data_IF_763993458657
#
_entry.id   IF_763993458657
#
_cell.length_a   1.000
_cell.length_b   1.000
_cell.length_c   1.000
_cell.angle_alpha   90.00
_cell.angle_beta   90.00
_cell.angle_gamma   90.00
#
_symmetry.space_group_name_H-M   'P 1'
#
loop_
_entity.id
_entity.type
_entity.pdbx_description
1 polymer ?
#
# COMPACT_ATOMS: atom_id res chain seq x y z
N UNK A 1 26.61 1.55 -4.60
CA UNK A 1 25.45 1.96 -5.10
C UNK A 1 25.35 2.50 -6.40
N UNK A 2 24.39 2.61 -7.04
CA UNK A 2 24.15 3.16 -8.21
C UNK A 2 23.06 3.96 -8.53
N UNK A 3 22.67 5.12 -8.85
CA UNK A 3 21.55 5.99 -9.16
C UNK A 3 21.73 6.60 -10.33
N UNK A 4 20.94 7.98 -10.42
CA UNK A 4 21.27 8.80 -11.30
C UNK A 4 20.12 10.41 -11.15
N UNK A 5 20.35 11.32 -11.48
CA UNK A 5 19.76 12.25 -10.96
C UNK A 5 18.30 12.20 -11.45
N UNK A 6 18.37 11.99 -12.51
CA UNK A 6 16.59 11.36 -13.14
C UNK A 6 15.65 10.70 -11.75
N UNK A 7 16.64 9.53 -11.76
CA UNK A 7 16.08 8.59 -10.60
C UNK A 7 15.66 9.18 -9.08
N UNK A 8 16.46 9.44 -8.66
CA UNK A 8 16.25 10.11 -7.53
C UNK A 8 15.56 11.33 -7.41
N UNK A 9 15.01 11.86 -8.59
CA UNK A 9 13.61 12.57 -8.65
C UNK A 9 12.24 12.28 -8.11
N UNK A 10 12.40 11.09 -8.25
CA UNK A 10 10.98 10.46 -7.38
C UNK A 10 10.97 10.43 -6.04
N UNK A 11 12.75 10.40 -5.58
CA UNK A 11 12.50 10.28 -3.59
C UNK A 11 11.82 11.78 -3.07
N UNK A 12 11.66 12.91 -4.48
CA UNK A 12 11.59 13.99 -4.28
C UNK A 12 10.05 14.13 -3.12
N UNK A 13 10.17 15.27 -2.09
CA UNK A 13 8.94 15.01 -1.38
C UNK A 13 7.93 15.27 -1.62
N UNK A 14 7.75 16.46 -2.80
CA UNK A 14 6.65 16.99 -3.46
C UNK A 14 5.92 15.89 -4.29
N UNK A 15 5.94 14.57 -4.53
CA UNK A 15 5.43 13.44 -4.78
C UNK A 15 4.70 12.60 -3.17
N UNK A 16 3.83 12.44 -2.91
CA UNK A 16 2.78 12.08 -2.07
C UNK A 16 3.50 9.83 -2.42
N UNK A 17 3.57 9.01 -1.05
CA UNK A 17 3.43 7.55 -1.09
C UNK A 17 4.81 7.38 -0.46
N UNK A 18 4.69 6.31 -0.53
CA UNK A 18 5.62 5.11 -0.02
C UNK A 18 6.59 4.91 -0.57
N UNK A 19 7.76 4.69 -0.02
CA UNK A 19 9.03 4.44 -0.39
C UNK A 19 9.08 2.62 0.29
N UNK A 20 9.80 1.70 -1.38
CA UNK A 20 10.09 0.68 -0.88
C UNK A 20 11.10 -0.13 -1.10
N UNK A 21 11.93 -0.80 -0.54
CA UNK A 21 12.96 -1.27 -0.09
C UNK A 21 12.93 -3.30 -0.11
N UNK A 22 13.72 -3.31 -0.61
CA UNK A 22 13.97 -5.12 -1.23
C UNK A 22 14.85 -5.79 -1.22
N UNK A 23 15.62 -6.68 -0.68
CA UNK A 23 16.58 -7.31 -1.36
C UNK A 23 16.16 -8.58 -1.99
N UNK A 24 17.13 -8.72 -3.72
CA UNK A 24 16.36 -10.14 -4.11
C UNK A 24 18.16 -10.70 -4.44
N UNK A 25 18.15 -11.85 -4.74
CA UNK A 25 18.95 -12.66 -4.46
C UNK A 25 19.43 -13.27 -5.89
N UNK A 26 20.28 -14.00 -5.98
CA UNK A 26 20.63 -15.13 -7.03
C UNK A 26 21.27 -14.20 -8.50
N UNK A 27 21.33 -13.21 -8.23
CA UNK A 27 22.09 -12.27 -9.67
C UNK A 27 23.44 -12.28 -10.10
N UNK A 28 24.49 -12.70 -8.88
CA UNK A 28 25.84 -12.36 -9.31
C UNK A 28 25.75 -13.86 -8.73
N UNK A 29 27.46 -14.92 -8.85
CA UNK A 29 27.76 -15.83 -8.32
C UNK A 29 27.80 -16.05 -6.91
N UNK A 30 28.96 -14.84 -6.68
CA UNK A 30 28.41 -14.63 -5.27
C UNK A 30 27.61 -14.98 -4.35
N UNK A 31 26.01 -14.70 -5.05
CA UNK A 31 24.90 -14.66 -4.12
C UNK A 31 24.92 -12.84 -3.88
N UNK A 32 25.57 -12.00 -3.68
CA UNK A 32 25.39 -10.83 -3.11
C UNK A 32 23.72 -10.20 -3.18
N UNK A 33 23.23 -9.74 -2.47
CA UNK A 33 21.87 -9.13 -2.40
C UNK A 33 22.24 -7.77 -3.34
N UNK A 34 21.02 -7.57 -4.26
CA UNK A 34 20.89 -6.20 -4.62
C UNK A 34 19.72 -5.46 -3.87
N UNK A 35 19.96 -4.68 -2.84
CA UNK A 35 19.24 -4.15 -2.68
C UNK A 35 18.38 -3.07 -3.44
N UNK A 36 16.97 -2.89 -3.40
CA UNK A 36 16.49 -1.90 -4.44
C UNK A 36 15.55 -0.88 -3.64
N UNK A 37 16.04 0.49 -3.90
CA UNK A 37 14.99 1.40 -3.03
C UNK A 37 13.93 2.09 -4.43
N UNK A 38 12.97 2.10 -4.49
CA UNK A 38 12.09 2.30 -5.45
C UNK A 38 11.00 3.05 -4.58
N UNK A 39 9.91 4.13 -5.23
CA UNK A 39 8.63 4.33 -4.68
C UNK A 39 7.31 4.01 -5.91
N UNK A 40 6.40 3.71 -5.31
CA UNK A 40 4.91 3.47 -5.45
C UNK A 40 4.19 4.51 -6.00
N UNK A 41 3.19 4.60 -6.75
CA UNK A 41 3.16 5.69 -7.01
C UNK A 41 0.92 5.17 -7.01
N UNK A 42 0.24 6.23 -7.24
CA UNK A 42 -1.11 5.99 -6.90
C UNK A 42 -1.78 4.63 -7.53
N UNK A 43 -1.26 4.43 -8.71
CA UNK A 43 -1.50 3.34 -9.70
C UNK A 43 -0.92 2.19 -9.34
N UNK A 44 -0.49 2.17 -8.09
CA UNK A 44 1.18 1.18 -7.77
C UNK A 44 2.12 0.62 -8.73
N UNK A 45 2.39 1.54 -9.45
CA UNK A 45 3.17 1.58 -10.39
C UNK A 45 4.72 1.24 -9.90
N UNK A 46 5.97 0.64 -9.88
CA UNK A 46 7.04 0.76 -9.13
C UNK A 46 8.02 1.83 -9.83
N UNK A 47 8.92 2.93 -9.59
CA UNK A 47 9.59 4.20 -10.06
C UNK A 47 11.04 3.49 -9.21
N UNK A 48 12.14 2.58 -9.77
CA UNK A 48 13.43 2.34 -9.21
C UNK A 48 13.81 3.68 -9.12
N UNK A 49 14.75 3.61 -7.59
CA UNK A 49 15.27 4.94 -7.57
C UNK A 49 16.81 4.68 -7.35
N UNK A 50 17.13 3.70 -6.96
CA UNK A 50 18.43 3.11 -6.31
C UNK A 50 18.83 1.28 -6.16
N UNK A 51 19.89 1.08 -6.77
CA UNK A 51 20.66 -0.01 -6.85
C UNK A 51 21.52 -0.07 -6.08
N UNK A 52 21.72 -1.15 -5.35
CA UNK A 52 22.97 -1.00 -4.28
C UNK A 52 23.52 -2.93 -4.02
N UNK A 53 24.41 -2.83 -4.62
CA UNK A 53 25.11 -4.24 -4.46
C UNK A 53 25.56 -4.46 -3.37
N UNK A 54 25.12 -5.27 -1.99
CA UNK A 54 25.96 -5.29 -0.92
C UNK A 54 26.74 -6.84 -0.69
N UNK A 55 27.54 -7.27 0.27
CA UNK A 55 28.13 -7.96 0.37
C UNK A 55 27.34 -8.88 1.87
N UNK A 56 26.47 -7.86 2.20
CA UNK A 56 26.22 -8.07 3.82
C UNK A 56 24.98 -7.38 4.33
N UNK A 57 24.11 -7.91 5.11
CA UNK A 57 22.70 -6.94 5.48
C UNK A 57 22.67 -6.88 6.94
N UNK A 58 23.69 -6.02 7.36
CA UNK A 58 23.62 -5.72 8.98
C UNK A 58 23.47 -4.27 8.54
N UNK A 59 22.96 -3.75 9.96
CA UNK A 59 23.01 -2.55 10.38
C UNK A 59 23.84 -1.30 9.73
N UNK A 60 24.85 -1.72 9.97
CA UNK A 60 25.81 -0.33 9.36
C UNK A 60 25.73 -0.56 7.52
N UNK A 61 25.26 -1.47 6.71
CA UNK A 61 25.13 -1.33 5.68
C UNK A 61 23.80 -1.02 4.94
N UNK A 62 23.28 -0.90 6.11
CA UNK A 62 21.85 0.20 5.46
C UNK A 62 21.84 1.10 6.03
N UNK A 63 22.22 1.48 7.18
CA UNK A 63 23.33 2.88 7.88
C UNK A 63 23.91 3.28 6.30
N UNK A 64 24.74 2.97 6.20
CA UNK A 64 25.83 3.54 4.73
C UNK A 64 25.13 4.08 3.63
N UNK A 65 23.71 2.91 3.44
CA UNK A 65 23.14 2.95 2.16
C UNK A 65 22.42 4.14 2.16
N UNK A 66 21.74 4.17 3.21
CA UNK A 66 20.30 5.56 3.56
C UNK A 66 21.22 6.39 3.31
N UNK A 67 21.96 6.41 4.15
CA UNK A 67 23.69 7.93 4.54
C UNK A 67 23.55 8.36 2.91
N UNK A 68 24.37 7.39 2.30
CA UNK A 68 24.34 7.96 0.24
C UNK A 68 22.82 7.89 -0.13
N UNK A 69 22.29 7.47 0.12
CA UNK A 69 20.98 7.96 -0.80
C UNK A 69 20.82 9.57 -0.12
N UNK A 70 20.79 9.49 1.08
CA UNK A 70 20.57 11.28 1.89
C UNK A 70 21.63 12.12 0.92
N UNK A 71 22.99 11.85 0.61
CA UNK A 71 24.08 12.99 0.19
C UNK A 71 23.76 12.57 -1.59
N UNK A 72 23.36 11.93 -2.14
CA UNK A 72 23.05 11.70 -3.58
C UNK A 72 21.98 12.81 -3.87
N UNK A 73 21.07 12.61 -2.53
CA UNK A 73 19.42 13.54 -3.24
C UNK A 73 19.95 15.07 -2.95
N UNK A 74 21.03 15.48 -1.52
CA UNK A 74 21.18 16.51 -1.58
C UNK A 74 22.26 16.74 -2.42
N UNK A 75 23.29 16.12 -3.01
CA UNK A 75 23.64 16.69 -4.66
C UNK A 75 23.11 17.00 -5.70
N UNK A 76 21.98 16.55 -5.79
CA UNK A 76 20.95 16.68 -6.84
C UNK A 76 19.91 17.97 -6.54
N UNK A 77 19.96 18.27 -5.65
CA UNK A 77 19.08 19.66 -5.05
C UNK A 77 17.10 19.00 -5.13
N UNK A 78 17.56 17.67 -3.95
CA UNK A 78 16.52 16.66 -3.76
C UNK A 78 16.59 16.48 -2.08
N UNK A 79 14.91 16.50 -1.95
CA UNK A 79 14.58 16.16 -0.93
C UNK A 79 14.67 14.95 -0.25
N UNK A 80 15.09 14.34 0.51
CA UNK A 80 14.74 12.98 1.19
C UNK A 80 14.07 12.45 2.37
N UNK A 81 12.62 12.89 2.84
CA UNK A 81 12.38 12.83 4.02
C UNK A 81 11.50 11.74 4.22
N UNK A 82 11.34 10.23 4.13
CA UNK A 82 10.29 9.25 4.04
C UNK A 82 8.85 9.38 5.31
N UNK A 83 7.76 9.64 5.00
CA UNK A 83 7.07 9.51 6.43
C UNK A 83 6.76 7.74 6.06
N UNK A 84 7.03 7.14 4.62
CA UNK A 84 6.54 5.50 4.78
C UNK A 84 7.72 4.77 3.89
N UNK A 85 7.90 4.16 4.44
CA UNK A 85 9.08 2.85 4.17
C UNK A 85 8.50 1.50 4.04
N UNK A 86 8.34 0.79 3.30
CA UNK A 86 7.67 -0.06 3.27
C UNK A 86 8.97 -1.81 3.16
N UNK A 87 8.82 -2.77 3.82
CA UNK A 87 9.80 -3.44 3.50
C UNK A 87 9.79 -4.79 4.48
N UNK A 88 10.47 -5.70 4.83
CA UNK A 88 10.10 -7.14 5.27
C UNK A 88 10.36 -7.05 6.53
N UNK A 89 10.40 -7.79 7.20
CA UNK A 89 10.59 -7.68 8.92
C UNK A 89 12.05 -7.79 9.17
N UNK A 90 12.93 -6.81 8.44
CA UNK A 90 14.10 -6.35 8.28
C UNK A 90 15.27 -5.23 9.45
N UNK A 91 15.14 -6.60 10.53
CA UNK A 91 15.43 -5.61 11.69
C UNK A 91 16.64 -4.60 11.55
N UNK A 92 17.80 -5.08 10.54
CA UNK A 92 19.25 -4.03 10.69
C UNK A 92 18.78 -2.74 9.69
N UNK A 93 18.04 -2.94 8.42
CA UNK A 93 17.28 -1.77 7.89
C UNK A 93 16.42 -0.66 8.84
N UNK A 94 15.13 -1.54 9.32
CA UNK A 94 14.68 -0.55 10.40
C UNK A 94 15.48 0.27 11.46
N UNK A 95 16.77 -0.40 12.11
CA UNK A 95 17.36 0.41 12.79
C UNK A 95 17.61 1.25 12.11
N UNK A 96 18.72 1.42 11.28
CA UNK A 96 19.05 2.26 10.20
C UNK A 96 18.42 2.97 9.75
N UNK A 97 17.06 2.78 9.46
CA UNK A 97 16.16 4.01 9.13
C UNK A 97 15.27 4.86 9.76
N UNK A 98 15.07 4.22 11.34
CA UNK A 98 14.47 5.00 12.06
C UNK A 98 15.85 5.52 13.01
N UNK A 99 17.14 5.45 12.85
CA UNK A 99 18.58 6.40 13.27
C UNK A 99 18.23 7.41 12.60
N UNK A 100 17.95 7.72 11.25
CA UNK A 100 18.25 8.73 10.00
C UNK A 100 16.86 9.15 10.00
N UNK A 101 15.95 8.45 9.73
CA UNK A 101 14.62 8.92 10.22
C UNK A 101 13.57 8.87 11.16
N UNK A 102 13.32 9.89 12.35
CA UNK A 102 13.32 9.44 13.50
C UNK A 102 11.46 9.32 13.19
N UNK A 103 10.65 9.82 12.46
CA UNK A 103 9.58 10.07 12.25
C UNK A 103 8.88 9.10 11.09
N UNK A 104 9.70 8.02 10.66
CA UNK A 104 9.33 7.40 9.80
C UNK A 104 8.42 6.51 10.22
N UNK A 105 7.40 6.45 9.41
CA UNK A 105 6.60 4.55 10.16
C UNK A 105 7.17 3.65 8.91
N UNK A 106 7.24 2.54 9.41
CA UNK A 106 7.76 1.24 8.57
C UNK A 106 6.56 0.50 8.18
N UNK A 107 6.48 0.53 7.16
CA UNK A 107 5.42 -0.28 6.90
C UNK A 107 5.61 -2.40 6.41
N UNK A 108 5.27 -2.72 7.04
CA UNK A 108 5.31 -4.50 7.14
C UNK A 108 4.30 -5.31 6.34
N UNK A 109 5.42 -5.93 5.07
CA UNK A 109 4.30 -6.24 4.32
C UNK A 109 3.69 -7.88 4.97
N UNK A 110 2.56 -8.18 5.58
CA UNK A 110 2.16 -9.07 6.09
C UNK A 110 1.07 -9.88 5.35
N UNK A 111 0.89 -9.30 4.33
CA UNK A 111 -0.05 -9.55 3.73
C UNK A 111 -0.45 -11.17 3.82
N UNK A 112 0.57 -12.04 2.92
CA UNK A 112 -0.06 -13.56 3.38
C UNK A 112 0.07 -14.37 4.51
N UNK A 113 0.06 -14.07 5.68
CA UNK A 113 -0.50 -14.58 6.34
C UNK A 113 -1.57 -14.47 7.19
N UNK A 114 -2.30 -13.38 7.09
CA UNK A 114 -3.49 -12.90 8.05
C UNK A 114 -4.19 -11.84 7.20
N UNK A 115 -4.76 -11.85 5.45
CA UNK A 115 -5.26 -10.87 4.97
C UNK A 115 -6.61 -10.48 5.63
N UNK A 116 -7.78 -10.83 6.35
CA UNK A 116 -8.88 -10.32 7.53
C UNK A 116 -8.06 -9.28 8.14
N UNK A 117 -7.21 -9.33 9.43
CA UNK A 117 -6.26 -8.36 9.85
C UNK A 117 -5.37 -7.20 9.16
N UNK A 118 -5.05 -7.66 7.83
CA UNK A 118 -4.36 -6.91 7.14
C UNK A 118 -5.63 -5.53 6.52
N UNK A 119 -6.93 -6.15 6.27
CA UNK A 119 -7.00 -5.40 5.61
C UNK A 119 -8.42 -4.69 6.34
N UNK A 120 -8.22 -4.79 7.85
CA UNK A 120 -8.67 -4.08 8.52
C UNK A 120 -8.82 -2.03 8.58
N UNK A 121 -10.21 -1.80 8.59
CA UNK A 121 -10.22 -0.26 7.85
C UNK A 121 -9.74 0.71 9.30
N UNK A 122 -9.83 -0.03 10.37
CA UNK A 122 -9.33 0.79 11.89
C UNK A 122 -9.43 -0.37 12.77
N UNK A 123 -8.61 0.90 14.14
CA UNK A 123 -8.42 -0.20 15.21
C UNK A 123 -8.99 -1.01 15.95
N UNK A 124 -10.49 -0.98 15.69
CA UNK A 124 -11.31 -1.52 16.11
C UNK A 124 -11.87 -2.92 15.09
N UNK A 125 -12.02 -2.37 13.99
CA UNK A 125 -12.41 -3.61 13.22
C UNK A 125 -10.78 -4.43 13.08
N UNK A 126 -9.82 -3.69 13.15
CA UNK A 126 -8.46 -5.06 13.71
C UNK A 126 -8.95 -5.82 15.00
N UNK A 127 -9.62 -5.10 15.90
CA UNK A 127 -9.61 -6.43 17.31
C UNK A 127 -10.66 -6.94 16.88
N UNK A 128 -11.76 -6.61 16.14
CA UNK A 128 -12.61 -7.57 15.89
C UNK A 128 -12.36 -8.88 14.81
N UNK A 129 -11.40 -8.93 14.00
CA UNK A 129 -10.77 -9.70 12.86
C UNK A 129 -9.93 -10.47 14.12
N UNK A 130 -9.11 -9.84 14.58
CA UNK A 130 -8.36 -10.36 15.89
C UNK A 130 -8.73 -11.40 16.75
N UNK A 131 -10.08 -11.47 17.39
CA UNK A 131 -10.53 -12.31 18.31
C UNK A 131 -10.56 -14.08 17.89
N UNK A 132 -11.21 -14.11 16.65
CA UNK A 132 -11.32 -15.45 16.61
C UNK A 132 -9.27 -16.35 16.16
N UNK A 133 -8.83 -15.56 15.82
CA UNK A 133 -7.18 -16.25 15.75
C UNK A 133 -6.81 -15.70 17.42
N UNK A 134 -6.90 -15.21 17.95
CA UNK A 134 -6.58 -15.06 19.19
C UNK A 134 -7.07 -16.22 20.64
N UNK A 135 -8.01 -16.47 20.58
CA UNK A 135 -8.98 -17.69 20.87
C UNK A 135 -8.22 -18.85 20.71
N UNK A 136 -8.64 -19.18 19.17
CA UNK A 136 -7.54 -20.52 18.88
C UNK A 136 -6.43 -20.15 19.11
N UNK A 137 -5.58 -19.35 18.80
CA UNK A 137 -3.93 -19.35 18.73
C UNK A 137 -3.39 -19.58 20.49
N UNK A 138 -4.29 -18.72 20.82
CA UNK A 138 -4.05 -19.02 22.52
C UNK A 138 -4.45 -20.32 22.98
N UNK A 139 -5.94 -21.02 22.89
CA UNK A 139 -5.67 -22.46 23.06
C UNK A 139 -5.04 -23.43 22.76
N UNK A 140 -4.67 -23.13 21.62
CA UNK A 140 -3.90 -24.44 20.56
C UNK A 140 -2.31 -23.85 20.36
N UNK A 141 -1.97 -22.99 20.67
CA UNK A 141 -0.46 -22.53 20.45
C UNK A 141 -0.01 -21.25 21.43
N UNK A 142 0.10 -21.46 22.29
CA UNK A 142 -0.13 -20.06 23.15
C UNK A 142 1.43 -19.50 22.83
N UNK A 143 2.59 -19.88 22.89
CA UNK A 143 3.67 -19.16 22.29
C UNK A 143 3.94 -18.73 21.86
N UNK A 144 3.02 -19.57 20.05
CA UNK A 144 3.27 -18.44 18.68
C UNK A 144 1.93 -17.27 18.85
N UNK A 145 0.92 -17.28 19.99
CA UNK A 145 -0.50 -16.10 19.84
C UNK A 145 0.39 -15.07 20.81
N UNK A 146 1.70 -15.34 21.40
CA UNK A 146 2.22 -13.88 22.66
C UNK A 146 3.40 -13.57 22.27
N UNK A 147 4.00 -14.31 21.22
CA UNK A 147 4.82 -14.21 20.05
C UNK A 147 4.59 -13.63 19.05
N UNK A 148 3.03 -13.78 18.31
CA UNK A 148 2.34 -12.81 17.42
C UNK A 148 1.90 -11.43 17.72
N UNK A 149 1.37 -11.65 19.29
CA UNK A 149 1.06 -10.01 19.70
C UNK A 149 2.04 -9.25 19.81
N UNK A 150 3.31 -10.10 20.51
CA UNK A 150 4.46 -9.05 20.49
C UNK A 150 5.03 -8.33 19.48
N UNK A 151 5.37 -8.81 18.61
CA UNK A 151 6.04 -8.88 17.50
C UNK A 151 5.14 -7.94 16.37
N UNK A 152 3.79 -8.42 16.04
CA UNK A 152 2.97 -7.89 15.02
C UNK A 152 2.35 -6.90 15.48
N UNK A 153 1.50 -6.66 16.98
CA UNK A 153 0.29 -6.02 17.19
C UNK A 153 1.03 -4.81 17.95
N UNK A 154 1.94 -5.28 19.00
CA UNK A 154 2.60 -4.69 20.00
C UNK A 154 4.02 -3.80 19.75
N UNK A 155 4.70 -4.74 18.87
CA UNK A 155 5.84 -4.45 18.52
C UNK A 155 6.11 -3.33 17.42
N UNK A 156 7.49 -3.14 17.33
CA UNK A 156 8.00 -2.55 16.23
C UNK A 156 7.61 -2.55 15.01
N UNK A 157 7.27 -4.40 14.27
CA UNK A 157 6.38 -4.44 13.00
C UNK A 157 4.93 -4.27 13.31
N UNK A 158 4.35 -3.16 13.85
CA UNK A 158 2.98 -3.29 14.06
C UNK A 158 2.44 -2.99 12.84
N UNK A 159 2.86 -1.87 12.21
CA UNK A 159 2.31 -1.28 11.29
C UNK A 159 2.28 -1.76 9.94
N UNK A 160 1.48 -3.23 9.55
CA UNK A 160 1.09 -3.45 8.42
C UNK A 160 -0.32 -3.47 7.86
N UNK A 161 -1.41 -2.96 8.95
CA UNK A 161 -2.90 -2.89 8.32
C UNK A 161 -3.08 -1.76 7.74
N UNK A 162 -4.44 -1.96 6.53
CA UNK A 162 -3.97 -0.33 5.54
C UNK A 162 -4.81 0.96 6.05
N UNK A 163 -4.62 0.52 7.32
CA UNK A 163 -5.37 1.94 8.24
C UNK A 163 -4.34 2.57 8.09
N UNK A 164 -2.87 2.10 8.45
CA UNK A 164 -1.85 2.52 9.28
C UNK A 164 -1.04 3.31 7.59
N UNK A 165 -1.19 3.59 6.71
CA UNK A 165 -0.62 4.07 5.49
C UNK A 165 -1.41 5.09 5.10
N UNK A 166 -1.32 6.18 3.79
CA UNK A 166 -2.74 7.24 3.35
C UNK A 166 -3.24 5.95 2.34
N UNK A 167 -4.38 6.90 2.15
CA UNK A 167 -5.39 6.32 1.48
C UNK A 167 -4.86 5.70 -0.48
N UNK A 168 -5.08 4.85 -0.60
CA UNK A 168 -4.80 4.48 -2.12
C UNK A 168 -3.26 4.18 -2.22
N UNK A 169 -1.81 4.30 -1.41
CA UNK A 169 -0.50 3.90 -1.76
C UNK A 169 -0.38 2.60 -1.16
N UNK A 170 0.77 1.99 -1.17
CA UNK A 170 0.63 0.18 -1.16
C UNK A 170 1.08 0.24 0.14
N UNK A 171 0.61 -1.04 0.60
CA UNK A 171 0.77 -1.92 2.16
C UNK A 171 1.88 -2.71 1.88
N UNK A 172 1.89 -3.06 0.97
CA UNK A 172 2.46 -4.69 0.53
C UNK A 172 4.15 -4.42 -0.63
N UNK A 173 4.96 -5.34 0.08
CA UNK A 173 6.26 -5.35 -0.98
C UNK A 173 6.12 -5.42 -2.25
N UNK A 174 4.86 -6.01 -2.67
CA UNK A 174 4.52 -6.89 -3.65
C UNK A 174 4.81 -6.09 -4.75
N UNK A 175 4.19 -5.13 -5.25
CA UNK A 175 5.10 -3.98 -6.68
C UNK A 175 7.05 -4.54 -6.32
N UNK A 176 7.50 -3.99 -5.63
CA UNK A 176 8.97 -4.41 -6.00
C UNK A 176 8.99 -5.38 -5.95
N UNK A 177 8.69 -6.37 -5.65
CA UNK A 177 8.81 -8.07 -5.36
C UNK A 177 8.68 -8.44 -7.40
N UNK A 178 7.66 -8.09 -7.76
CA UNK A 178 7.45 -7.70 -9.11
C UNK A 178 8.90 -7.10 -10.25
N UNK A 179 8.71 -6.42 -9.45
CA UNK A 179 9.87 -5.45 -10.23
C UNK A 179 11.32 -6.16 -10.09
N UNK A 180 11.75 -6.88 -9.22
CA UNK A 180 12.98 -7.71 -8.58
C UNK A 180 12.70 -8.78 -9.27
N UNK A 181 11.67 -9.98 -9.82
CA UNK A 181 11.14 -10.74 -10.91
C UNK A 181 11.50 -9.81 -12.45
N UNK A 182 11.15 -9.01 -12.20
CA UNK A 182 11.80 -8.11 -13.83
C UNK A 182 13.20 -8.01 -14.25
N UNK A 183 13.59 -8.15 -12.87
CA UNK A 183 15.35 -7.87 -13.05
C UNK A 183 15.99 -9.33 -13.44
N UNK A 184 15.27 -10.29 -12.77
CA UNK A 184 15.62 -11.28 -13.20
C UNK A 184 15.53 -12.13 -14.41
N UNK A 185 14.53 -11.64 -14.74
CA UNK A 185 13.64 -12.34 -16.25
C UNK A 185 14.65 -11.41 -17.81
N UNK A 186 14.08 -10.18 -17.33
CA UNK A 186 14.72 -9.47 -18.32
C UNK A 186 16.73 -9.39 -18.29
N UNK A 187 16.67 -8.50 -17.28
CA UNK A 187 18.24 -8.07 -17.38
C UNK A 187 19.26 -9.64 -16.94
N UNK A 188 19.19 -9.90 -16.10
CA UNK A 188 19.97 -11.64 -16.26
C UNK A 188 19.66 -12.45 -16.84
N UNK A 189 18.56 -12.51 -17.13
CA UNK A 189 17.92 -13.93 -18.09
C UNK A 189 18.04 -15.04 -16.78
N UNK A 190 17.62 -15.04 -15.89
CA UNK A 190 18.26 -15.95 -14.64
C UNK A 190 19.45 -16.42 -14.64
N UNK A 191 20.48 -15.92 -15.09
CA UNK A 191 22.04 -16.46 -15.10
C UNK A 191 22.10 -15.37 -14.01
N UNK A 192 23.24 -16.13 -13.33
CA UNK A 192 24.09 -15.40 -12.15
C UNK A 192 25.96 -14.54 -12.81
N UNK A 193 25.58 -13.88 -12.59
CA UNK A 193 26.90 -12.89 -13.40
C UNK A 193 28.31 -12.72 -12.17
N UNK A 194 29.15 -12.67 -13.13
CA UNK A 194 30.70 -12.30 -12.13
C UNK A 194 29.87 -10.64 -11.29
N UNK A 195 30.82 -10.65 -10.82
CA UNK A 195 30.70 -8.87 -10.09
C UNK A 195 30.71 -7.96 -10.56
N UNK A 196 31.93 -7.87 -11.28
CA UNK A 196 31.78 -7.13 -12.33
C UNK A 196 30.96 -7.10 -13.26
N UNK A 197 30.64 -8.19 -13.88
CA UNK A 197 29.51 -7.90 -14.87
C UNK A 197 28.23 -7.45 -14.61
N UNK A 198 27.83 -8.08 -13.80
CA UNK A 198 27.15 -7.58 -12.89
C UNK A 198 26.69 -5.87 -12.35
N UNK A 199 27.95 -5.19 -11.79
CA UNK A 199 27.97 -3.73 -11.56
C UNK A 199 27.96 -3.08 -12.66
N UNK A 200 28.39 -3.66 -14.26
CA UNK A 200 28.02 -3.52 -15.61
C UNK A 200 26.60 -3.31 -15.59
N UNK A 201 26.18 -4.09 -15.53
CA UNK A 201 25.06 -4.17 -15.60
C UNK A 201 23.37 -3.31 -15.19
N UNK A 202 24.27 -3.06 -13.41
CA UNK A 202 23.42 -2.23 -12.80
C UNK A 202 23.90 -0.90 -13.30
N UNK A 203 24.94 -0.64 -13.97
CA UNK A 203 24.97 1.24 -14.72
C UNK A 203 23.87 0.88 -15.90
N UNK A 204 23.58 0.02 -16.81
CA UNK A 204 22.91 -0.06 -18.13
C UNK A 204 21.36 -0.14 -17.29
N UNK A 205 21.19 -0.78 -15.89
CA UNK A 205 19.68 -0.56 -15.60
C UNK A 205 19.31 1.17 -15.36
N UNK A 206 20.39 1.49 -14.46
CA UNK A 206 20.07 3.15 -14.18
C UNK A 206 20.15 4.03 -15.47
N UNK A 207 21.01 3.66 -16.29
CA UNK A 207 20.85 4.40 -17.17
C UNK A 207 19.22 4.03 -18.25
N UNK A 208 18.63 2.83 -18.52
CA UNK A 208 17.61 2.29 -19.21
C UNK A 208 16.42 2.85 -18.29
N UNK A 209 16.36 3.29 -16.78
CA UNK A 209 15.34 3.41 -16.34
C UNK A 209 15.10 5.25 -15.86
N UNK A 210 16.88 5.65 -15.81
CA UNK A 210 16.73 7.20 -16.20
C UNK A 210 16.29 8.08 -17.62
N UNK A 211 16.43 6.84 -18.62
CA UNK A 211 15.51 7.40 -19.98
C UNK A 211 14.18 7.22 -20.43
N UNK A 212 13.59 6.30 -19.47
CA UNK A 212 12.43 5.64 -20.11
C UNK A 212 12.14 5.95 -18.76
N UNK A 213 11.92 6.96 -17.82
CA UNK A 213 10.96 6.90 -16.84
C UNK A 213 9.39 6.70 -17.21
N UNK A 214 8.66 5.98 -16.45
CA UNK A 214 7.06 6.27 -16.55
C UNK A 214 6.59 7.67 -15.85
N UNK A 215 5.61 7.69 -16.46
CA UNK A 215 4.44 9.06 -15.73
C UNK A 215 4.41 8.99 -14.62
N UNK A 216 3.96 9.43 -13.50
CA UNK A 216 3.69 9.05 -12.10
C UNK A 216 2.59 9.47 -11.88
N UNK A 217 1.87 8.89 -11.32
CA UNK A 217 0.48 8.80 -11.16
C UNK A 217 0.05 9.28 -9.76
N UNK A 218 -0.35 10.73 -9.06
CA UNK A 218 -0.98 11.37 -8.06
C UNK A 218 -2.40 10.32 -7.82
N UNK A 219 -3.42 10.10 -8.90
CA UNK A 219 -4.52 9.87 -8.48
C UNK A 219 -4.69 7.89 -8.74
N UNK A 220 -5.27 7.25 -8.09
CA UNK A 220 -5.49 6.15 -8.61
C UNK A 220 -6.76 5.60 -9.00
N UNK A 221 -6.30 4.60 -9.84
CA UNK A 221 -7.08 4.02 -11.02
C UNK A 221 -7.30 2.58 -10.73
N UNK A 222 -9.06 2.46 -10.95
CA UNK A 222 -9.55 1.57 -10.64
C UNK A 222 -9.02 0.20 -11.26
N UNK A 223 -8.42 -0.73 -10.85
CA UNK A 223 -8.69 -2.11 -11.52
C UNK A 223 -9.98 -3.04 -11.80
N UNK A 224 -9.50 -3.96 -12.73
CA UNK A 224 -10.61 -4.55 -14.16
C UNK A 224 -11.77 -4.91 -13.18
N UNK A 225 -11.34 -5.62 -11.53
CA UNK A 225 -12.27 -5.97 -10.73
C UNK A 225 -12.85 -5.43 -10.28
N UNK A 226 -12.65 -3.97 -9.66
CA UNK A 226 -13.31 -2.70 -9.30
C UNK A 226 -14.25 -2.19 -10.66
N UNK A 227 -13.79 -2.39 -11.64
CA UNK A 227 -14.39 -1.45 -12.89
C UNK A 227 -15.82 -2.70 -12.87
N UNK A 228 -15.52 -4.15 -12.98
CA UNK A 228 -16.36 -5.03 -13.10
C UNK A 228 -17.38 -5.06 -12.02
N UNK A 229 -17.16 -4.87 -10.21
CA UNK A 229 -18.09 -4.11 -9.56
C UNK A 229 -19.02 -3.04 -9.81
N UNK A 230 -18.55 -2.28 -10.13
CA UNK A 230 -18.73 -1.01 -10.25
C UNK A 230 -19.99 -1.02 -11.46
N UNK A 231 -20.12 -2.08 -12.52
CA UNK A 231 -20.86 -2.10 -13.64
C UNK A 231 -21.75 -2.81 -13.39
N UNK A 232 -21.72 -3.45 -12.60
CA UNK A 232 -22.58 -5.17 -11.75
C UNK A 232 -23.37 -4.10 -11.39
N UNK A 233 -23.03 -3.51 -9.90
CA UNK A 233 -23.65 -3.01 -8.93
C UNK A 233 -24.14 -1.25 -9.12
N UNK A 234 -24.10 -1.02 -10.29
CA UNK A 234 -24.30 0.55 -10.54
C UNK A 234 -26.37 0.20 -10.86
N UNK A 235 -26.86 -0.03 -9.70
CA UNK A 235 -28.64 -0.14 -9.96
C UNK A 235 -28.67 0.19 -8.42
N UNK A 236 -29.79 1.28 -8.45
CA UNK A 236 -30.43 1.61 -7.76
C UNK A 236 -31.16 1.29 -6.34
N UNK A 237 -31.35 -0.45 -6.52
CA UNK A 237 -31.86 -0.71 -5.53
C UNK A 237 -30.87 -1.19 -4.48
N UNK A 238 -29.79 -1.24 -4.59
CA UNK A 238 -28.01 -1.14 -4.05
C UNK A 238 -27.97 0.08 -3.25
N UNK A 239 -28.77 1.20 -3.40
CA UNK A 239 -28.38 2.61 -3.12
C UNK A 239 -29.14 3.31 -2.16
N UNK A 240 -29.46 3.88 -1.02
CA UNK A 240 -30.01 4.57 -0.05
C UNK A 240 -29.69 5.59 0.24
N UNK A 241 -30.17 6.86 -0.13
CA UNK A 241 -29.35 8.33 -0.07
C UNK A 241 -29.72 8.82 1.68
N UNK A 242 -29.16 8.79 2.39
CA UNK A 242 -28.98 9.53 3.64
C UNK A 242 -29.47 10.49 3.58
N UNK A 243 -28.67 11.73 3.02
CA UNK A 243 -29.15 12.83 3.04
C UNK A 243 -28.33 13.90 1.53
N UNK A 244 -28.16 14.99 1.65
CA UNK A 244 -27.56 15.33 0.47
C UNK A 244 -26.24 15.34 -0.65
N UNK A 245 -25.21 14.76 0.55
CA UNK A 245 -24.14 14.26 0.39
C UNK A 245 -24.01 12.70 0.95
N UNK A 246 -24.10 12.09 1.36
CA UNK A 246 -24.17 10.60 1.82
C UNK A 246 -25.34 9.64 1.55
N UNK A 247 -24.46 8.52 0.59
CA UNK A 247 -24.75 7.36 0.01
C UNK A 247 -24.66 6.04 0.99
N UNK A 248 -25.26 5.26 1.15
CA UNK A 248 -25.47 3.85 1.64
C UNK A 248 -25.65 3.18 0.32
N UNK A 249 -24.27 2.17 0.12
CA UNK A 249 -24.66 1.26 -0.34
C UNK A 249 -24.91 0.13 0.33
N UNK A 250 -26.18 -0.53 -0.25
CA UNK A 250 -26.41 -1.87 1.06
C UNK A 250 -26.88 -3.15 -0.06
N UNK A 251 -25.66 -4.32 0.25
CA UNK A 251 -25.89 -5.47 -0.59
C UNK A 251 -25.62 -6.53 0.79
N UNK A 252 -24.20 -7.54 0.78
CA UNK A 252 -23.98 -8.18 1.71
C UNK A 252 -23.42 -7.62 2.93
N UNK A 253 -22.70 -6.40 2.91
CA UNK A 253 -22.23 -5.59 3.48
C UNK A 253 -23.07 -4.25 3.32
N UNK A 254 -22.62 -3.30 4.01
CA UNK A 254 -23.21 -1.88 4.38
C UNK A 254 -22.54 -1.01 4.43
N UNK A 255 -21.84 0.14 3.01
CA UNK A 255 -21.02 1.31 3.31
C UNK A 255 -21.40 2.38 2.82
N UNK A 256 -21.03 3.76 3.27
CA UNK A 256 -21.34 4.94 3.42
C UNK A 256 -20.27 5.64 2.42
N UNK A 257 -20.88 6.43 1.39
CA UNK A 257 -20.36 7.34 0.14
C UNK A 257 -20.64 8.48 0.49
N UNK A 258 -19.29 9.44 0.65
CA UNK A 258 -19.18 10.49 0.74
C UNK A 258 -19.30 11.46 -0.70
N UNK A 259 -19.73 11.97 -0.98
CA UNK A 259 -20.04 12.29 -2.65
C UNK A 259 -18.99 13.36 -3.13
N UNK A 260 -19.04 14.55 -2.12
CA UNK A 260 -18.03 15.72 -2.52
C UNK A 260 -16.59 15.46 -2.06
N UNK A 261 -16.74 14.04 -0.65
CA UNK A 261 -14.76 14.17 -1.04
C UNK A 261 -14.65 12.53 -1.67
N UNK A 262 -15.84 12.08 -2.31
CA UNK A 262 -15.06 10.76 -3.30
C UNK A 262 -14.94 9.44 -2.36
N UNK A 263 -15.56 9.63 -0.96
CA UNK A 263 -15.58 8.63 -0.07
C UNK A 263 -15.83 7.61 0.25
N UNK A 264 -15.59 6.48 0.30
CA UNK A 264 -16.07 5.53 0.61
C UNK A 264 -15.94 4.69 2.08
N UNK A 265 -16.27 4.00 3.29
CA UNK A 265 -16.02 3.26 4.30
C UNK A 265 -15.74 1.77 3.77
N UNK A 266 -15.42 1.28 2.90
CA UNK A 266 -15.25 0.14 2.27
C UNK A 266 -13.70 0.36 2.27
N UNK A 267 -12.93 -1.59 3.03
CA UNK A 267 -11.90 -1.46 2.67
C UNK A 267 -11.11 -1.74 1.62
N UNK A 268 -11.66 -1.61 0.08
CA UNK A 268 -10.87 -1.42 -1.20
C UNK A 268 -11.08 -0.23 -1.18
N UNK A 269 -11.07 0.83 -0.68
CA UNK A 269 -11.53 2.07 -0.58
C UNK A 269 -10.33 2.71 0.04
N UNK A 270 -9.64 2.23 1.42
CA UNK A 270 -8.93 2.42 2.20
C UNK A 270 -7.78 2.04 1.41
N UNK A 271 -7.65 0.58 1.22
CA UNK A 271 -6.78 -0.10 0.27
C UNK A 271 -6.21 0.83 -1.12
N UNK A 272 -6.98 1.07 -1.91
CA UNK A 272 -6.68 1.49 -3.35
C UNK A 272 -7.20 2.70 -3.75
N UNK A 273 -7.88 3.80 -2.79
CA UNK A 273 -8.67 4.97 -2.87
C UNK A 273 -9.48 5.39 -4.14
N UNK A 274 -9.85 3.81 -4.37
CA UNK A 274 -10.90 4.22 -5.18
C UNK A 274 -12.00 2.51 -5.20
N UNK A 275 -13.18 2.21 -5.08
CA UNK A 275 -13.91 0.96 -5.00
C UNK A 275 -14.93 1.39 -6.12
N UNK A 276 -15.20 -0.36 -5.78
CA UNK A 276 -16.38 -0.47 -6.90
C UNK A 276 -17.41 0.09 -6.62
N UNK A 277 -17.88 0.47 -4.92
CA UNK A 277 -19.06 1.30 -4.28
C UNK A 277 -19.30 2.58 -5.12
N UNK A 278 -17.89 3.39 -5.19
CA UNK A 278 -17.91 4.48 -5.74
C UNK A 278 -17.80 4.59 -7.14
N UNK A 279 -17.68 3.77 -7.48
CA UNK A 279 -17.98 3.52 -9.19
C UNK A 279 -19.35 3.51 -9.96
N UNK A 280 -19.69 2.66 -8.74
CA UNK A 280 -21.61 2.53 -8.77
C UNK A 280 -22.62 3.52 -8.77
N UNK A 281 -21.98 3.93 -7.58
CA UNK A 281 -22.32 5.74 -7.22
C UNK A 281 -22.61 6.74 -8.33
N UNK A 282 -21.03 7.00 -8.84
CA UNK A 282 -20.76 7.78 -9.92
C UNK A 282 -21.85 7.69 -11.08
N UNK A 283 -21.70 6.43 -10.97
CA UNK A 283 -22.33 5.90 -12.49
C UNK A 283 -24.17 6.27 -12.50
N UNK A 284 -24.40 6.11 -11.26
CA UNK A 284 -25.93 6.67 -11.38
C UNK A 284 -26.36 7.92 -10.74
N UNK A 285 -25.24 8.75 -10.62
CA UNK A 285 -25.43 10.07 -10.26
C UNK A 285 -25.15 10.83 -12.12
N UNK A 286 -24.84 10.41 -12.71
CA UNK A 286 -25.19 11.05 -14.10
C UNK A 286 -26.33 11.21 -14.49
N UNK A 287 -27.20 10.44 -13.88
CA UNK A 287 -28.30 10.76 -13.89
C UNK A 287 -29.77 11.82 -13.32
N UNK A 288 -29.99 12.75 -13.77
CA UNK A 288 -30.51 13.42 -12.47
C UNK A 288 -31.79 12.91 -12.07
N UNK A 289 -32.40 12.35 -12.47
CA UNK A 289 -33.46 11.44 -11.62
C UNK A 289 -32.98 11.01 -10.43
N UNK A 290 -31.95 9.84 -10.56
CA UNK A 290 -31.25 9.87 -9.18
C UNK A 290 -31.04 10.59 -7.96
N UNK A 291 -30.19 11.53 -8.48
CA UNK A 291 -29.45 12.67 -7.88
C UNK A 291 -30.49 13.01 -7.00
N UNK A 292 -31.69 13.82 -7.69
CA UNK A 292 -32.95 14.49 -7.27
C UNK A 292 -33.82 13.58 -6.36
N UNK A 293 -33.96 12.54 -6.05
CA UNK A 293 -34.67 11.08 -5.12
C UNK A 293 -34.73 11.65 -4.28
N UNK A 294 -36.00 11.71 -3.78
CA UNK A 294 -36.40 12.35 -1.84
C UNK A 294 -35.60 11.06 -1.28
N UNK A 295 -35.26 11.80 -0.07
CA UNK A 295 -35.15 10.58 1.27
C UNK A 295 -36.18 9.66 1.31
N UNK A 296 -36.01 8.32 1.77
CA UNK A 296 -36.75 6.77 2.02
C UNK A 296 -36.93 7.61 3.87
N UNK A 297 -37.89 8.33 4.17
CA UNK A 297 -38.22 8.34 5.16
C UNK A 297 -38.95 7.29 5.89
N UNK A 298 -38.21 6.36 6.52
CA UNK A 298 -38.61 5.33 7.55
C UNK A 298 -39.82 5.54 7.88
N UNK A 299 -41.03 4.92 7.45
CA UNK A 299 -42.34 4.94 8.03
C UNK A 299 -42.63 5.40 9.60
N UNK A 300 -42.51 6.25 9.94
CA UNK A 300 -43.40 6.06 11.54
C UNK A 300 -44.38 5.42 12.09
N UNK A 301 -44.22 4.24 12.16
CA UNK A 301 -46.01 3.90 12.87
C UNK A 301 -46.62 4.75 13.45
N UNK A 302 -47.64 5.49 13.11
CA UNK A 302 -48.51 6.23 14.17
C UNK A 302 -49.27 4.83 14.83
N UNK A 303 -48.85 4.99 15.95
CA UNK A 303 -49.59 4.17 17.10
C UNK A 303 -50.94 5.26 17.31
N UNK A 304 -52.39 5.66 16.56
CA UNK A 304 -53.31 5.75 16.87
C UNK A 304 -54.15 4.65 16.49
N UNK A 305 -54.75 4.32 18.28
CA UNK A 305 -55.16 3.06 17.82
C UNK A 305 -56.59 3.75 18.29
N UNK A 306 -57.65 3.43 17.47
CA UNK A 306 -58.92 3.35 17.40
C UNK A 306 -59.74 3.57 18.48
N UNK A 307 -59.56 4.31 19.74
CA UNK A 307 -60.84 4.04 20.81
C UNK A 307 -61.98 4.44 19.84
N UNK A 308 -62.85 3.46 19.26
CA UNK A 308 -64.02 3.46 19.40
C UNK A 308 -65.14 2.96 20.61
N UNK A 309 -65.85 3.97 20.85
CA UNK A 309 -67.17 3.79 22.25
C UNK A 309 -68.11 2.41 21.78
#
# INVERSE_FOLDING_TARGET
>A
MITARALLSRLDIKYQGCHQIDATYKLTKNSFPLIVLARTDAKHQVHPTVFCLTSHEQESDFHDFYTRVLSETISSNKKFTPEYIVQDAWNASYNAAINLFPDVKILMCYFHHLENMHMSIDSNDLRKNFELFKDYSKKNCPEFYYYFKNSWLQGRYRYWQIYNKPIGYESTNSPLESFNRSIKRIHTKKKRLSVLNFVKLMVSMARYYSMNQKTYFEDPEPNAKCKKFGNRYAKEQYFIKLDRDRWQFKFKETHVIKRSTQHCTCKYFVKSGVCGHLLALNRLCKSDEFVNKPKRSGQKKSKNALIRD
#
